data_IF_082391145165
#
_entry.id   IF_082391145165
#
_cell.length_a   1.000
_cell.length_b   1.000
_cell.length_c   1.000
_cell.angle_alpha   90.00
_cell.angle_beta   90.00
_cell.angle_gamma   90.00
#
_symmetry.space_group_name_H-M   'P 1'
#
loop_
_entity.id
_entity.type
_entity.pdbx_description
1 polymer ?
#
# COMPACT_ATOMS: atom_id res chain seq x y z
N UNK A 1 -1.85 4.10 8.37
CA UNK A 1 -3.08 3.33 7.90
C UNK A 1 -3.78 3.85 9.52
N UNK A 2 -3.51 4.98 9.76
CA UNK A 2 -4.42 5.86 10.33
C UNK A 2 -4.85 6.81 10.32
N UNK A 3 -5.34 7.53 8.92
CA UNK A 3 -5.78 8.76 8.73
C UNK A 3 -7.12 9.05 8.93
N UNK A 4 -7.85 8.47 9.64
CA UNK A 4 -9.30 9.07 10.11
C UNK A 4 -10.06 8.95 11.33
N UNK A 5 -9.40 8.93 12.14
CA UNK A 5 -9.45 8.42 13.73
C UNK A 5 -9.85 10.04 14.93
N UNK A 6 -10.57 10.99 13.80
CA UNK A 6 -10.70 11.70 14.78
C UNK A 6 -12.14 12.83 15.06
N UNK A 7 -13.00 11.77 14.04
CA UNK A 7 -14.77 11.98 14.16
C UNK A 7 -15.53 11.26 14.06
N UNK A 8 -15.05 10.34 14.38
CA UNK A 8 -15.99 9.20 14.37
C UNK A 8 -16.35 8.52 15.62
N UNK A 9 -17.48 8.57 16.19
CA UNK A 9 -17.99 7.75 17.57
C UNK A 9 -17.57 6.52 17.18
N UNK A 10 -17.11 5.70 18.75
CA UNK A 10 -16.37 4.48 19.13
C UNK A 10 -16.80 3.31 18.36
N UNK A 11 -18.38 3.48 18.08
CA UNK A 11 -19.42 2.39 17.86
C UNK A 11 -19.13 1.87 16.27
N UNK A 12 -18.38 3.16 15.57
CA UNK A 12 -17.96 2.63 14.13
C UNK A 12 -16.11 2.54 13.61
N UNK A 13 -15.69 2.68 14.54
CA UNK A 13 -14.07 2.15 13.94
C UNK A 13 -14.14 1.33 13.99
N UNK A 14 -14.50 -0.10 13.77
CA UNK A 14 -14.74 -1.32 13.60
C UNK A 14 -14.48 -1.66 12.08
N UNK A 15 -15.85 -1.02 11.73
CA UNK A 15 -16.09 -0.66 10.24
C UNK A 15 -15.30 0.19 9.75
N UNK A 16 -15.30 1.41 9.90
CA UNK A 16 -14.13 2.24 9.47
C UNK A 16 -12.69 1.11 9.01
N UNK A 17 -12.22 0.40 9.60
CA UNK A 17 -10.76 -0.09 9.87
C UNK A 17 -11.34 -1.22 8.91
N UNK A 18 -11.88 -1.95 8.69
CA UNK A 18 -12.33 -2.46 7.79
C UNK A 18 -12.63 -2.52 6.70
N UNK A 19 -13.43 -1.70 6.28
CA UNK A 19 -12.84 -0.96 5.14
C UNK A 19 -11.43 -0.41 4.17
N UNK A 20 -10.99 0.47 5.23
CA UNK A 20 -9.57 0.54 4.72
C UNK A 20 -8.62 -0.64 4.85
N UNK A 21 -8.60 -1.72 5.19
CA UNK A 21 -8.10 -2.93 5.41
C UNK A 21 -8.25 -3.94 3.87
N UNK A 22 -9.83 -3.57 3.49
CA UNK A 22 -10.32 -4.29 2.47
C UNK A 22 -9.84 -3.44 1.28
N UNK A 23 -9.59 -1.51 1.46
CA UNK A 23 -8.94 -1.26 0.18
C UNK A 23 -7.64 -1.33 -0.01
N UNK A 24 -6.78 -1.45 1.07
CA UNK A 24 -5.30 -1.51 0.94
C UNK A 24 -4.82 -2.93 0.32
N UNK A 25 -6.03 -3.93 0.67
CA UNK A 25 -6.14 -5.19 -0.23
C UNK A 25 -5.56 -5.22 -1.62
N UNK A 26 -7.40 -4.54 -1.97
CA UNK A 26 -7.42 -4.42 -3.52
C UNK A 26 -6.56 -3.57 -4.00
N UNK A 27 -5.98 -2.30 -3.56
CA UNK A 27 -5.21 -1.48 -4.17
C UNK A 27 -3.77 -2.25 -4.12
N UNK A 28 -3.16 -3.13 -3.52
CA UNK A 28 -2.04 -3.41 -3.85
C UNK A 28 -1.97 -4.84 -4.86
N UNK A 29 -3.47 -5.65 -4.95
CA UNK A 29 -3.77 -6.23 -6.29
C UNK A 29 -3.34 -5.79 -7.23
N UNK A 30 -4.38 -4.54 -7.71
CA UNK A 30 -4.24 -3.95 -8.71
C UNK A 30 -3.04 -2.93 -9.21
N UNK A 31 -2.61 -2.41 -8.14
CA UNK A 31 -1.28 -2.51 -8.01
C UNK A 31 -0.18 -3.41 -8.90
N UNK A 32 -0.23 -3.96 -8.29
CA UNK A 32 0.99 -5.52 -8.94
C UNK A 32 0.33 -5.98 -10.10
N UNK A 33 -0.67 -5.97 -10.49
CA UNK A 33 -1.10 -6.03 -11.97
C UNK A 33 -1.34 -5.07 -12.88
N UNK A 34 -1.03 -3.75 -12.43
CA UNK A 34 -0.93 -2.73 -13.50
C UNK A 34 0.40 -2.56 -14.02
N UNK A 35 1.71 -2.70 -12.85
CA UNK A 35 2.68 -2.60 -12.58
C UNK A 35 3.41 -3.90 -14.16
N UNK A 36 2.32 -5.07 -13.42
CA UNK A 36 3.11 -6.63 -14.21
C UNK A 36 2.79 -5.86 -16.20
N UNK A 37 1.56 -5.71 -15.87
CA UNK A 37 1.10 -5.08 -17.22
C UNK A 37 1.88 -4.08 -18.09
N UNK A 38 2.53 -2.94 -17.52
CA UNK A 38 3.34 -1.51 -17.83
C UNK A 38 4.47 -2.78 -18.35
N UNK A 39 4.94 -3.00 -17.67
CA UNK A 39 6.64 -4.12 -17.71
C UNK A 39 6.49 -4.94 -18.53
N UNK A 40 5.44 -5.84 -19.15
CA UNK A 40 5.33 -6.05 -20.13
C UNK A 40 4.74 -5.64 -21.35
N UNK A 41 4.17 -4.80 -21.56
CA UNK A 41 4.28 -3.44 -22.47
C UNK A 41 5.64 -2.93 -22.96
N UNK A 42 6.45 -2.26 -21.92
CA UNK A 42 7.53 -2.17 -22.57
C UNK A 42 8.36 -2.88 -22.59
N UNK A 43 8.42 -4.21 -22.78
CA UNK A 43 9.23 -5.26 -23.15
C UNK A 43 8.78 -5.41 -24.77
N UNK A 44 7.95 -5.56 -24.69
CA UNK A 44 6.90 -5.82 -26.48
C UNK A 44 7.52 -4.92 -27.25
N UNK A 45 7.24 -3.49 -26.59
CA UNK A 45 7.42 -2.69 -27.49
C UNK A 45 8.95 -2.56 -27.76
N UNK A 46 9.98 -2.83 -27.21
CA UNK A 46 11.15 -2.04 -27.25
C UNK A 46 12.10 -3.64 -27.82
N UNK A 47 11.02 -4.70 -28.12
CA UNK A 47 11.54 -6.07 -28.57
C UNK A 47 11.29 -5.84 -30.56
N UNK A 48 10.33 -5.13 -30.15
CA UNK A 48 9.70 -5.44 -31.66
C UNK A 48 10.40 -3.98 -32.61
N UNK A 49 10.54 -2.91 -31.72
CA UNK A 49 11.64 -1.73 -32.70
C UNK A 49 12.75 -2.60 -32.41
N UNK A 50 13.38 -3.48 -31.35
CA UNK A 50 14.93 -3.90 -32.27
C UNK A 50 14.53 -5.00 -33.05
N UNK A 51 13.35 -5.53 -33.56
CA UNK A 51 13.34 -6.72 -34.28
C UNK A 51 12.78 -5.92 -36.04
N UNK A 52 12.48 -4.65 -35.92
CA UNK A 52 11.64 -4.69 -36.93
C UNK A 52 12.65 -4.24 -37.83
N UNK A 53 12.92 -5.06 -39.31
CA UNK A 53 13.48 -5.23 -40.32
C UNK A 53 14.48 -6.29 -40.29
N UNK A 54 14.13 -6.97 -39.07
CA UNK A 54 15.04 -8.03 -38.86
C UNK A 54 14.29 -9.54 -39.76
N UNK A 55 15.31 -9.75 -40.68
CA UNK A 55 14.79 -11.42 -41.40
C UNK A 55 14.89 -12.49 -40.04
N UNK A 56 13.95 -12.73 -39.75
CA UNK A 56 13.61 -13.56 -38.61
C UNK A 56 13.62 -15.53 -39.27
N UNK A 57 14.36 -16.36 -38.81
CA UNK A 57 13.85 -17.63 -38.96
C UNK A 57 12.84 -18.09 -38.91
N UNK A 58 12.02 -19.45 -39.10
CA UNK A 58 10.99 -19.97 -38.15
C UNK A 58 11.34 -20.49 -37.35
N UNK A 59 12.71 -20.85 -36.29
CA UNK A 59 12.87 -20.81 -35.14
C UNK A 59 13.07 -19.77 -34.62
N UNK A 60 13.86 -17.97 -34.90
CA UNK A 60 14.16 -17.30 -34.03
C UNK A 60 12.39 -16.45 -34.07
N UNK A 61 11.62 -16.70 -35.04
CA UNK A 61 10.15 -16.32 -34.63
C UNK A 61 9.41 -17.14 -33.20
N UNK A 62 9.92 -18.73 -33.16
CA UNK A 62 9.09 -19.04 -32.44
C UNK A 62 9.73 -18.80 -31.13
N UNK A 63 11.41 -18.54 -31.05
CA UNK A 63 11.81 -18.25 -29.95
C UNK A 63 11.48 -16.76 -29.36
N UNK A 64 10.74 -15.56 -30.25
CA UNK A 64 10.26 -14.26 -30.33
C UNK A 64 9.03 -14.77 -29.57
N UNK A 65 8.14 -15.59 -30.09
CA UNK A 65 6.53 -15.32 -29.05
C UNK A 65 6.88 -16.43 -27.98
N UNK A 66 8.12 -17.04 -27.50
CA UNK A 66 8.28 -17.55 -26.39
C UNK A 66 8.71 -16.97 -25.47
N UNK A 67 9.78 -16.21 -26.00
CA UNK A 67 9.88 -14.78 -25.32
C UNK A 67 9.42 -14.19 -24.30
N UNK A 68 8.05 -13.62 -25.35
CA UNK A 68 6.93 -12.60 -25.00
C UNK A 68 5.91 -13.32 -23.86
N UNK A 69 5.80 -14.52 -24.48
CA UNK A 69 5.05 -15.44 -22.73
C UNK A 69 5.66 -15.54 -21.54
N UNK A 70 7.34 -15.35 -21.89
CA UNK A 70 8.45 -15.21 -20.70
C UNK A 70 9.25 -14.53 -20.73
N UNK A 71 9.01 -13.10 -20.21
CA UNK A 71 9.60 -11.56 -20.17
C UNK A 71 10.70 -11.88 -19.86
N UNK A 72 11.46 -12.86 -19.10
CA UNK A 72 12.40 -12.62 -18.36
C UNK A 72 13.06 -14.45 -18.67
N UNK A 73 12.54 -15.01 -19.45
CA UNK A 73 13.60 -16.13 -19.97
C UNK A 73 14.94 -15.76 -21.16
N UNK A 74 16.15 -16.28 -20.67
CA UNK A 74 17.16 -16.15 -21.85
C UNK A 74 17.02 -17.31 -22.50
N UNK A 75 16.72 -16.13 -23.56
CA UNK A 75 16.71 -17.08 -25.22
C UNK A 75 18.04 -17.71 -25.67
N UNK A 76 18.65 -18.84 -25.73
CA UNK A 76 20.17 -19.18 -26.33
C UNK A 76 20.35 -18.63 -27.71
N UNK A 77 21.87 -17.43 -27.99
CA UNK A 77 21.99 -17.33 -29.07
C UNK A 77 22.21 -18.33 -30.22
N UNK A 78 22.14 -19.85 -29.46
CA UNK A 78 23.19 -20.98 -30.61
C UNK A 78 20.85 -21.41 -31.43
N UNK A 79 20.12 -21.06 -30.47
CA UNK A 79 18.89 -21.41 -31.41
C UNK A 79 17.80 -20.54 -31.91
N UNK A 80 18.34 -19.21 -31.87
CA UNK A 80 17.20 -17.91 -32.20
C UNK A 80 18.31 -16.52 -32.55
N UNK A 81 19.75 -17.27 -32.78
CA UNK A 81 20.53 -16.03 -33.58
C UNK A 81 21.10 -14.65 -32.67
N UNK A 82 22.45 -14.33 -32.54
CA UNK A 82 22.55 -13.40 -31.57
C UNK A 82 22.21 -12.09 -31.54
N UNK A 83 21.23 -11.89 -32.38
CA UNK A 83 20.46 -10.13 -33.06
C UNK A 83 19.20 -10.76 -32.22
N UNK A 84 18.64 -11.74 -32.13
CA UNK A 84 17.63 -12.06 -31.50
C UNK A 84 17.43 -12.43 -29.78
N UNK A 85 18.78 -12.77 -29.45
CA UNK A 85 19.12 -13.14 -27.83
C UNK A 85 19.64 -11.70 -27.33
N UNK A 86 20.27 -10.93 -27.97
CA UNK A 86 20.59 -9.95 -27.51
C UNK A 86 19.29 -8.75 -27.53
N UNK A 87 18.45 -8.83 -28.29
CA UNK A 87 17.06 -7.69 -28.12
C UNK A 87 16.35 -8.31 -27.38
N UNK A 88 16.31 -9.54 -27.20
CA UNK A 88 15.26 -9.86 -25.60
C UNK A 88 16.44 -9.53 -24.62
N UNK A 89 17.52 -9.59 -24.03
CA UNK A 89 18.36 -9.08 -23.06
C UNK A 89 18.25 -7.60 -22.93
N UNK A 90 17.71 -6.83 -23.80
CA UNK A 90 18.31 -5.73 -23.71
C UNK A 90 16.75 -5.43 -23.24
N UNK A 91 15.62 -5.77 -24.22
CA UNK A 91 14.47 -5.43 -23.71
C UNK A 91 13.98 -5.98 -22.17
N UNK A 92 13.93 -7.02 -21.95
CA UNK A 92 14.21 -7.51 -20.85
C UNK A 92 14.93 -6.56 -19.78
N UNK A 93 15.69 -6.15 -19.91
CA UNK A 93 16.64 -4.95 -19.03
C UNK A 93 15.66 -4.04 -18.85
N UNK A 94 15.48 -3.34 -19.87
CA UNK A 94 14.79 -2.12 -19.76
C UNK A 94 13.19 -2.20 -19.05
N UNK A 95 12.79 -3.11 -19.61
CA UNK A 95 10.95 -3.45 -18.87
C UNK A 95 11.29 -3.62 -17.32
N UNK A 96 12.37 -4.08 -17.07
CA UNK A 96 12.91 -4.37 -15.82
C UNK A 96 13.19 -2.85 -14.78
N UNK A 97 14.15 -2.20 -15.44
CA UNK A 97 14.38 -0.64 -14.98
C UNK A 97 13.41 0.17 -14.95
N UNK A 98 11.78 0.27 -16.24
CA UNK A 98 10.85 0.82 -15.83
C UNK A 98 10.19 0.46 -14.67
N UNK A 99 10.05 -1.24 -14.70
CA UNK A 99 9.50 -1.37 -13.33
C UNK A 99 10.22 -1.26 -11.54
N UNK A 100 11.41 -0.87 -11.80
CA UNK A 100 12.05 -0.42 -10.50
C UNK A 100 11.92 1.03 -10.71
N UNK A 101 11.86 1.68 -11.76
CA UNK A 101 11.78 3.28 -11.70
C UNK A 101 9.98 3.23 -11.24
N UNK A 102 8.96 3.03 -11.64
CA UNK A 102 8.02 2.78 -11.24
C UNK A 102 7.80 2.59 -9.19
N UNK A 103 8.72 1.47 -9.10
CA UNK A 103 8.24 1.21 -7.40
C UNK A 103 9.26 2.30 -6.88
N UNK A 104 9.94 2.99 -7.14
CA UNK A 104 10.82 3.81 -6.34
C UNK A 104 9.96 5.64 -6.52
N UNK A 105 9.39 5.39 -7.01
CA UNK A 105 8.26 6.75 -7.55
C UNK A 105 7.03 6.43 -6.89
N UNK A 106 6.51 5.43 -6.05
CA UNK A 106 5.64 5.13 -5.22
C UNK A 106 5.87 5.23 -4.17
N UNK A 107 7.51 4.74 -3.68
CA UNK A 107 7.86 4.98 -2.76
C UNK A 107 7.87 6.02 -2.30
N UNK A 108 8.75 6.85 -2.84
CA UNK A 108 8.73 8.61 -2.77
C UNK A 108 7.69 9.29 -2.89
N UNK A 109 6.91 9.18 -3.49
CA UNK A 109 5.25 9.07 -3.33
C UNK A 109 4.72 9.51 -1.53
N UNK A 110 4.43 7.71 -1.42
CA UNK A 110 3.92 7.57 -0.10
C UNK A 110 4.70 8.01 0.77
N UNK A 111 6.33 8.57 0.76
CA UNK A 111 7.28 9.22 1.76
C UNK A 111 6.56 10.78 1.62
N UNK A 112 6.60 11.61 0.49
CA UNK A 112 6.17 12.57 0.70
C UNK A 112 4.70 13.28 1.23
N UNK A 113 3.79 12.16 0.78
CA UNK A 113 2.59 12.30 1.48
C UNK A 113 2.36 11.71 2.79
N UNK A 114 3.29 11.22 3.60
CA UNK A 114 3.57 10.98 5.15
C UNK A 114 3.86 11.99 5.23
N UNK A 115 5.03 12.53 5.10
CA UNK A 115 6.16 13.76 5.26
C UNK A 115 5.08 15.02 5.64
N UNK A 116 4.30 15.55 4.24
CA UNK A 116 3.28 16.26 4.68
C UNK A 116 1.80 15.82 5.16
N UNK A 117 1.78 14.74 5.63
CA UNK A 117 0.48 14.49 6.05
C UNK A 117 0.15 14.14 7.69
N UNK A 118 1.48 13.76 7.95
CA UNK A 118 1.66 13.62 9.54
C UNK A 118 1.74 14.84 10.07
N UNK A 119 0.77 15.37 10.41
CA UNK A 119 1.00 16.42 11.96
C UNK A 119 1.11 15.56 12.59
N UNK A 120 2.24 15.59 13.91
CA UNK A 120 2.65 15.45 15.37
C UNK A 120 2.35 16.18 16.07
N UNK A 121 0.64 15.78 16.78
CA UNK A 121 0.32 16.68 18.31
C UNK A 121 0.68 16.20 19.12
N UNK A 122 1.33 16.88 19.89
CA UNK A 122 1.83 16.39 20.80
C UNK A 122 0.92 16.03 22.16
N UNK A 123 0.77 14.96 21.61
CA UNK A 123 -0.50 13.86 23.01
C UNK A 123 0.26 13.79 24.24
N UNK A 124 0.41 15.26 25.00
CA UNK A 124 0.90 15.10 26.85
C UNK A 124 -0.17 14.18 27.65
N UNK A 125 -0.18 12.89 27.52
CA UNK A 125 -0.86 12.31 28.61
C UNK A 125 -0.23 12.25 29.83
N UNK A 126 -1.33 12.90 30.98
CA UNK A 126 -0.95 13.22 32.27
C UNK A 126 -0.86 11.73 32.52
N UNK A 127 0.30 11.53 34.04
CA UNK A 127 0.75 10.55 34.26
C UNK A 127 0.06 9.23 35.13
N UNK A 128 -1.00 10.38 35.69
CA UNK A 128 -2.53 9.47 36.36
C UNK A 128 -3.00 8.40 34.76
N UNK A 129 -2.95 9.44 33.83
CA UNK A 129 -3.64 8.52 32.72
C UNK A 129 -3.12 7.23 31.98
N UNK A 130 -2.06 6.89 32.47
CA UNK A 130 -1.46 5.70 32.03
C UNK A 130 -1.36 4.68 32.31
N UNK A 131 -1.73 3.28 31.50
CA UNK A 131 -2.32 2.38 31.63
C UNK A 131 -1.23 1.14 32.05
N UNK A 132 -0.16 1.61 32.68
CA UNK A 132 0.91 1.27 33.54
C UNK A 132 1.70 2.01 34.06
N UNK A 133 1.36 3.56 34.28
CA UNK A 133 1.75 4.22 35.11
C UNK A 133 2.28 3.85 36.69
N UNK A 134 2.90 4.12 37.33
CA UNK A 134 3.12 3.92 39.13
C UNK A 134 2.58 4.34 39.75
N UNK A 135 1.98 5.59 39.19
CA UNK A 135 0.59 6.54 39.86
C UNK A 135 -0.97 6.18 39.82
N UNK A 136 -0.82 5.19 38.96
CA UNK A 136 -2.64 4.64 38.51
C UNK A 136 -2.54 3.34 39.67
N UNK A 137 -2.03 2.60 40.55
CA UNK A 137 -1.74 1.78 40.94
C UNK A 137 -2.57 0.14 40.59
N UNK A 138 -3.35 0.29 39.49
CA UNK A 138 -3.92 -0.82 38.68
C UNK A 138 -4.32 -0.16 37.34
N UNK A 139 -3.70 -1.48 36.32
CA UNK A 139 -4.27 -1.33 34.92
C UNK A 139 -5.99 -0.86 34.79
N UNK A 140 -6.62 0.09 34.17
CA UNK A 140 -7.60 0.09 34.05
C UNK A 140 -7.65 -0.61 32.46
N UNK A 141 -8.95 -2.06 33.07
CA UNK A 141 -9.38 -3.00 32.12
C UNK A 141 -10.03 -2.45 30.74
N UNK A 142 -9.55 -2.57 29.62
CA UNK A 142 -9.76 -1.79 28.70
C UNK A 142 -10.69 -2.52 27.84
N UNK A 143 -11.74 -2.92 29.01
CA UNK A 143 -13.15 -3.42 28.38
C UNK A 143 -14.55 -2.82 29.69
N UNK A 144 -14.18 -1.52 30.01
CA UNK A 144 -15.59 -1.21 30.85
C UNK A 144 -15.96 0.04 29.97
N UNK A 145 -17.46 -0.48 29.33
CA UNK A 145 -18.21 0.64 28.66
C UNK A 145 -18.48 1.33 30.00
N UNK A 146 -18.30 3.39 30.23
CA UNK A 146 -18.47 4.31 30.74
C UNK A 146 -19.54 3.70 31.63
N UNK A 147 -19.95 4.23 32.63
CA UNK A 147 -21.12 3.91 33.42
C UNK A 147 -22.01 5.26 33.30
N UNK A 148 -23.31 5.26 33.01
CA UNK A 148 -23.75 6.85 32.79
C UNK A 148 -23.98 7.67 33.68
N UNK A 149 -23.80 8.85 33.44
CA UNK A 149 -23.46 10.32 34.63
C UNK A 149 -24.43 9.95 35.82
N UNK A 150 -24.17 9.92 36.73
CA UNK A 150 -25.18 9.93 37.92
C UNK A 150 -25.98 11.13 38.05
N UNK A 151 -27.06 10.57 38.53
CA UNK A 151 -28.41 11.67 37.94
C UNK A 151 -28.17 12.78 39.34
N UNK A 152 -28.61 14.68 39.17
CA UNK A 152 -28.71 15.31 39.58
C UNK A 152 -29.00 15.36 41.09
N UNK A 153 -28.44 15.48 42.21
CA UNK A 153 -28.60 15.73 43.68
C UNK A 153 -29.91 16.38 43.79
N UNK A 154 -31.12 15.64 44.68
CA UNK A 154 -32.56 16.80 44.98
C UNK A 154 -31.91 17.93 46.03
N UNK A 155 -33.01 18.91 44.75
CA UNK A 155 -32.96 20.32 45.28
C UNK A 155 -33.65 20.46 47.20
N UNK A 156 -32.80 20.71 47.53
CA UNK A 156 -33.64 20.54 49.08
C UNK A 156 -34.44 21.81 49.08
N UNK A 157 -35.49 21.28 49.58
CA UNK A 157 -36.90 22.43 49.44
C UNK A 157 -36.37 23.41 51.06
N UNK A 158 -36.37 24.40 50.59
CA UNK A 158 -36.16 25.23 52.48
C UNK A 158 -37.62 25.64 52.63
N UNK A 159 -38.85 25.15 53.63
CA UNK A 159 -39.34 25.40 54.00
C UNK A 159 -39.27 26.74 55.07
N UNK A 160 -40.02 27.95 54.65
CA UNK A 160 -40.51 29.34 55.88
C UNK A 160 -41.77 28.86 56.01
N UNK A 161 -42.02 29.25 56.92
CA UNK A 161 -43.10 29.41 57.78
C UNK A 161 -43.16 30.66 57.87
N UNK A 162 -44.48 31.05 57.55
CA UNK A 162 -45.38 32.29 58.31
C UNK A 162 -46.57 31.66 58.89
#
# INVERSE_FOLDING_TARGET
>A
TAAVLSDAEEANAGIASGINNAIARVAGLVAIAAVGAIISAQFNSTLEDRLHGVPLSAQASQAVVQARQQTLTRVSPARAGATVAQAVQVASVHAFRVGMGISASLVALGGMLGLAGIRNPRRTVRCADCPGGQLAGQPLEAGHERAPPAAPAPVAGSTTAA
#
